data_IF_654448674911
#
_entry.id   IF_654448674911
#
_cell.length_a   1.000
_cell.length_b   1.000
_cell.length_c   1.000
_cell.angle_alpha   90.00
_cell.angle_beta   90.00
_cell.angle_gamma   90.00
#
_symmetry.space_group_name_H-M   'P 1'
#
loop_
_entity.id
_entity.type
_entity.pdbx_description
1 polymer ?
#
# COMPACT_ATOMS: atom_id res chain seq x y z
N UNK A 1 -6.10 -0.80 -7.09
CA UNK A 1 -6.48 -2.30 -7.40
C UNK A 1 -5.16 -2.11 -8.54
N UNK A 2 -4.76 -3.27 -8.83
CA UNK A 2 -3.85 -3.15 -10.15
C UNK A 2 -4.52 -4.28 -11.17
N UNK A 3 -5.74 -4.33 -11.40
CA UNK A 3 -6.69 -4.44 -12.18
C UNK A 3 -7.62 -3.47 -12.64
N UNK A 4 -8.01 -2.89 -13.58
CA UNK A 4 -8.98 -1.69 -13.83
C UNK A 4 -10.31 -2.42 -13.62
N UNK A 5 -11.31 -1.38 -13.41
CA UNK A 5 -12.73 -1.31 -12.86
C UNK A 5 -13.12 -2.20 -13.95
N UNK A 6 -13.34 -1.82 -15.30
CA UNK A 6 -13.84 -2.93 -16.10
C UNK A 6 -13.44 -4.23 -16.00
N UNK A 7 -11.85 -4.53 -15.64
CA UNK A 7 -11.31 -6.19 -16.30
C UNK A 7 -11.94 -6.93 -14.66
N UNK A 8 -12.40 -5.97 -12.98
CA UNK A 8 -12.88 -6.83 -12.03
C UNK A 8 -13.96 -7.02 -12.50
N UNK A 9 -14.48 -6.13 -13.35
CA UNK A 9 -16.35 -6.48 -13.50
C UNK A 9 -16.58 -7.37 -14.32
N UNK A 10 -15.79 -7.14 -15.39
CA UNK A 10 -15.83 -8.56 -16.68
C UNK A 10 -15.66 -10.22 -15.35
N UNK A 11 -14.76 -10.09 -14.13
CA UNK A 11 -14.25 -11.68 -13.46
C UNK A 11 -15.54 -11.34 -12.02
N UNK A 12 -15.63 -10.62 -11.75
CA UNK A 12 -16.83 -10.63 -10.27
C UNK A 12 -17.86 -10.22 -10.41
N UNK A 13 -18.53 -9.61 -12.01
CA UNK A 13 -19.69 -8.76 -11.72
C UNK A 13 -19.70 -7.32 -10.88
N UNK A 14 -20.44 -6.50 -11.47
CA UNK A 14 -20.58 -5.20 -11.07
C UNK A 14 -20.61 -4.82 -9.59
N UNK A 15 -21.23 -5.64 -8.83
CA UNK A 15 -21.68 -5.47 -7.14
C UNK A 15 -20.63 -6.14 -6.24
N UNK A 16 -19.77 -6.56 -6.91
CA UNK A 16 -18.77 -7.66 -6.04
C UNK A 16 -17.58 -6.48 -6.47
N UNK A 17 -16.92 -5.87 -7.08
CA UNK A 17 -16.29 -5.14 -7.80
C UNK A 17 -16.94 -3.22 -6.67
N UNK A 18 -17.87 -3.08 -6.53
CA UNK A 18 -18.08 -2.24 -6.27
C UNK A 18 -17.90 -2.05 -4.66
N UNK A 19 -17.99 -3.33 -4.10
CA UNK A 19 -17.91 -3.61 -2.43
C UNK A 19 -16.31 -3.54 -2.49
N UNK A 20 -15.23 -4.00 -3.49
CA UNK A 20 -14.05 -4.01 -3.27
C UNK A 20 -13.69 -2.31 -3.09
N UNK A 21 -14.07 -1.73 -4.26
CA UNK A 21 -13.49 -0.42 -4.06
C UNK A 21 -14.36 0.61 -2.74
N UNK A 22 -15.09 -0.02 -2.36
CA UNK A 22 -15.84 0.78 -1.25
C UNK A 22 -15.40 0.43 -0.26
N UNK A 23 -15.12 -0.74 0.20
CA UNK A 23 -14.14 -1.48 1.18
C UNK A 23 -12.79 -0.84 0.89
N UNK A 24 -11.67 -0.48 0.00
CA UNK A 24 -10.80 -0.05 -0.03
C UNK A 24 -10.23 1.16 0.55
N UNK A 25 -11.87 2.11 -0.03
CA UNK A 25 -12.13 3.73 0.63
C UNK A 25 -12.14 3.47 2.38
N UNK A 26 -12.88 1.88 2.74
CA UNK A 26 -13.21 2.42 4.10
C UNK A 26 -12.07 2.08 4.38
N UNK A 27 -11.35 0.83 4.46
CA UNK A 27 -10.11 0.56 4.46
C UNK A 27 -8.81 1.86 5.02
N UNK A 28 -8.78 2.70 4.13
CA UNK A 28 -8.02 3.59 3.94
C UNK A 28 -8.57 4.91 5.59
N UNK A 29 -9.90 5.15 5.35
CA UNK A 29 -10.37 5.74 6.37
C UNK A 29 -9.92 5.12 7.97
N UNK A 30 -10.06 3.78 8.19
CA UNK A 30 -10.30 3.06 9.40
C UNK A 30 -8.44 3.01 9.52
N UNK A 31 -7.35 3.25 8.70
CA UNK A 31 -6.45 3.18 8.63
C UNK A 31 -5.46 4.74 9.53
N UNK A 32 -6.61 6.11 9.02
CA UNK A 32 -6.60 7.23 9.86
C UNK A 32 -6.91 7.37 11.04
N UNK A 33 -8.21 6.32 11.17
CA UNK A 33 -8.80 6.13 12.53
C UNK A 33 -7.73 5.83 13.65
N UNK A 34 -7.00 4.69 13.23
CA UNK A 34 -5.89 4.10 14.34
C UNK A 34 -5.25 5.13 14.55
N UNK A 35 -4.87 5.67 13.16
CA UNK A 35 -3.09 6.49 13.80
C UNK A 35 -4.14 8.05 14.29
N UNK A 36 -5.14 8.21 14.27
CA UNK A 36 -5.47 9.42 15.11
C UNK A 36 -5.47 8.37 16.70
N UNK A 37 -6.57 7.41 16.79
CA UNK A 37 -7.41 6.98 18.12
C UNK A 37 -5.62 6.56 18.94
N UNK A 38 -4.97 5.98 18.65
CA UNK A 38 -3.66 5.40 19.22
C UNK A 38 -2.72 6.15 19.40
N UNK A 39 -2.61 7.91 18.42
CA UNK A 39 -1.62 8.64 18.38
C UNK A 39 -0.61 8.16 18.09
N UNK A 40 -0.46 7.74 16.33
CA UNK A 40 0.41 7.25 16.25
C UNK A 40 1.00 8.32 14.91
N UNK A 41 2.48 8.24 15.42
CA UNK A 41 3.48 9.37 14.55
C UNK A 41 4.37 8.47 13.53
N UNK A 42 3.44 8.31 12.29
CA UNK A 42 4.13 7.35 11.52
C UNK A 42 4.63 8.81 9.79
N UNK A 43 4.69 9.97 10.29
CA UNK A 43 5.20 10.92 9.12
C UNK A 43 3.69 11.07 8.08
N UNK A 44 2.49 10.97 8.80
CA UNK A 44 1.48 11.39 7.85
C UNK A 44 1.92 12.58 6.47
N UNK A 45 1.93 12.31 4.99
CA UNK A 45 1.92 13.09 4.34
C UNK A 45 0.95 13.02 3.33
N UNK A 46 0.81 13.93 2.39
CA UNK A 46 -0.26 13.88 1.48
C UNK A 46 -1.62 14.10 1.73
N UNK A 47 -2.60 14.15 1.07
CA UNK A 47 -4.10 14.27 1.08
C UNK A 47 -4.98 13.16 0.16
N UNK A 48 -3.99 13.15 -1.09
CA UNK A 48 -4.73 12.48 -1.96
C UNK A 48 -3.63 11.92 -2.92
N UNK A 49 -3.83 10.65 -3.45
CA UNK A 49 -2.48 9.85 -4.63
C UNK A 49 -3.07 10.35 -6.18
N UNK A 50 -1.49 10.23 -6.79
CA UNK A 50 -1.94 10.43 -8.19
C UNK A 50 -1.84 9.42 -9.05
N UNK A 51 -2.18 9.38 -10.19
CA UNK A 51 -1.74 8.49 -11.39
C UNK A 51 -1.55 9.09 -12.66
N UNK A 52 -0.40 9.50 -12.93
CA UNK A 52 0.69 10.07 -13.86
C UNK A 52 0.82 9.28 -15.38
N UNK A 53 0.22 9.64 -16.25
CA UNK A 53 0.03 9.04 -17.46
C UNK A 53 1.59 9.09 -18.05
N UNK A 54 2.31 7.88 -18.04
CA UNK A 54 3.43 8.06 -18.80
C UNK A 54 3.77 8.27 -20.27
N UNK A 55 2.65 7.57 -20.96
CA UNK A 55 2.18 8.13 -22.46
C UNK A 55 1.37 9.07 -22.46
N UNK A 56 1.46 9.98 -23.96
CA UNK A 56 0.11 10.63 -24.25
C UNK A 56 -0.88 10.30 -24.81
N UNK A 57 -0.64 8.87 -24.92
CA UNK A 57 -2.06 8.10 -24.98
C UNK A 57 -2.80 7.19 -23.62
N UNK A 58 -2.07 7.13 -23.06
CA UNK A 58 -2.62 7.31 -21.70
C UNK A 58 -3.59 7.93 -20.75
N UNK A 59 -3.27 9.00 -21.24
CA UNK A 59 -3.78 10.17 -20.56
C UNK A 59 -5.66 10.12 -20.76
N UNK A 60 -5.92 9.94 -21.90
CA UNK A 60 -7.29 9.63 -22.25
C UNK A 60 -7.43 8.38 -20.97
N UNK A 61 -6.90 7.32 -21.43
CA UNK A 61 -7.30 6.49 -20.09
C UNK A 61 -7.11 6.81 -18.92
N UNK A 62 -6.53 7.54 -18.04
CA UNK A 62 -6.70 7.81 -17.02
C UNK A 62 -7.65 9.15 -16.43
N UNK A 63 -8.07 9.87 -17.51
CA UNK A 63 -9.73 10.80 -17.54
C UNK A 63 -10.64 9.83 -17.49
N UNK A 64 -10.85 8.72 -18.18
CA UNK A 64 -12.19 8.14 -17.79
C UNK A 64 -11.63 7.09 -16.66
N UNK A 65 -11.01 6.89 -16.11
CA UNK A 65 -10.65 6.18 -14.97
C UNK A 65 -10.94 6.82 -13.57
N UNK A 66 -10.53 8.14 -13.98
CA UNK A 66 -11.14 9.39 -12.71
C UNK A 66 -12.58 9.43 -13.01
N UNK A 67 -13.27 9.39 -14.36
CA UNK A 67 -14.80 9.61 -14.29
C UNK A 67 -15.32 8.57 -13.31
N UNK A 68 -15.24 7.30 -13.73
CA UNK A 68 -15.78 5.72 -13.08
C UNK A 68 -15.34 6.11 -11.43
N UNK A 69 -14.15 6.22 -11.18
CA UNK A 69 -13.95 6.86 -10.03
C UNK A 69 -15.07 7.35 -9.17
N UNK A 70 -15.10 8.83 -9.53
CA UNK A 70 -16.31 9.50 -9.56
C UNK A 70 -18.05 8.90 -9.64
N UNK A 71 -17.92 8.99 -10.47
CA UNK A 71 -19.39 8.73 -10.87
C UNK A 71 -20.11 7.18 -10.11
N UNK A 72 -19.26 6.07 -10.47
CA UNK A 72 -19.26 4.64 -9.33
C UNK A 72 -19.42 4.53 -7.97
N UNK A 73 -17.87 4.83 -7.41
CA UNK A 73 -17.46 5.23 -6.50
C UNK A 73 -17.96 6.34 -5.47
N UNK A 74 -18.09 7.83 -6.03
CA UNK A 74 -18.43 8.99 -5.27
C UNK A 74 -17.04 9.34 -4.84
N UNK A 75 -15.66 8.72 -5.44
CA UNK A 75 -14.41 9.11 -4.74
C UNK A 75 -14.18 10.42 -5.53
N UNK A 76 -13.69 11.51 -4.76
CA UNK A 76 -12.84 12.97 -5.15
C UNK A 76 -11.88 12.56 -6.07
N UNK A 77 -12.14 13.15 -7.34
CA UNK A 77 -10.92 13.21 -8.64
C UNK A 77 -10.48 14.54 -8.60
N UNK A 78 -9.53 14.52 -9.76
CA UNK A 78 -9.42 16.04 -10.25
C UNK A 78 -8.21 15.53 -11.06
N UNK A 79 -8.22 16.09 -12.11
CA UNK A 79 -7.80 15.81 -13.53
C UNK A 79 -6.78 16.82 -13.71
N UNK A 80 -5.99 16.83 -13.97
CA UNK A 80 -4.53 17.92 -14.45
C UNK A 80 -3.86 17.47 -15.71
N UNK A 81 -3.60 18.71 -16.39
CA UNK A 81 -2.74 18.07 -18.09
C UNK A 81 -1.40 18.66 -17.75
N UNK A 82 -0.55 18.28 -18.46
CA UNK A 82 1.08 18.07 -18.20
C UNK A 82 1.50 19.51 -17.31
N UNK A 83 0.84 20.33 -17.83
CA UNK A 83 1.42 22.14 -17.38
C UNK A 83 1.09 22.08 -15.75
N UNK A 84 -0.45 21.57 -15.67
CA UNK A 84 -0.54 21.81 -14.29
C UNK A 84 0.04 20.88 -13.16
N UNK A 85 0.01 19.76 -13.78
CA UNK A 85 0.59 18.88 -12.59
C UNK A 85 2.33 18.96 -12.66
N UNK A 86 2.84 19.63 -13.93
CA UNK A 86 4.21 20.20 -13.13
C UNK A 86 4.19 21.03 -12.41
N UNK A 87 3.60 21.72 -12.28
CA UNK A 87 3.34 23.05 -11.16
C UNK A 87 3.02 22.40 -9.53
N UNK A 88 2.24 21.15 -9.13
CA UNK A 88 2.12 21.21 -8.28
C UNK A 88 2.42 19.28 -7.75
N UNK A 89 3.13 18.74 -9.01
CA UNK A 89 3.52 17.27 -8.56
C UNK A 89 5.12 17.27 -9.33
N UNK A 90 5.32 16.97 -10.26
CA UNK A 90 6.92 16.56 -11.10
C UNK A 90 7.05 16.81 -12.63
N UNK A 91 7.88 17.78 -12.71
CA UNK A 91 8.06 17.28 -14.65
C UNK A 91 8.73 16.33 -14.76
N UNK A 92 9.08 16.02 -15.90
CA UNK A 92 9.83 14.93 -17.07
C UNK A 92 9.35 15.06 -17.78
N UNK A 93 9.83 13.87 -18.89
CA UNK A 93 9.50 13.56 -20.19
C UNK A 93 8.47 12.76 -20.27
N UNK A 94 8.41 11.57 -19.26
CA UNK A 94 7.86 10.61 -19.35
C UNK A 94 6.62 10.83 -18.13
N UNK A 95 5.69 12.20 -18.47
CA UNK A 95 4.59 13.04 -17.76
C UNK A 95 3.84 13.34 -18.14
N UNK A 96 2.44 12.88 -19.00
CA UNK A 96 1.77 13.84 -20.02
C UNK A 96 0.10 13.77 -18.90
N UNK A 97 0.19 14.46 -18.38
CA UNK A 97 -0.54 14.33 -17.04
C UNK A 97 -1.29 13.62 -15.82
N UNK A 98 -1.89 14.11 -14.99
CA UNK A 98 -2.34 12.65 -14.17
C UNK A 98 -3.84 13.34 -13.30
N UNK A 99 -4.03 12.41 -12.48
CA UNK A 99 -5.59 12.95 -12.32
C UNK A 99 -4.86 12.32 -10.92
N UNK A 100 -5.65 12.76 -9.52
CA UNK A 100 -5.37 12.26 -7.86
C UNK A 100 -7.23 11.91 -7.92
N UNK A 101 -7.21 11.25 -6.41
CA UNK A 101 -8.27 10.54 -5.71
C UNK A 101 -7.76 10.90 -5.05
N UNK A 102 -9.01 11.38 -3.78
CA UNK A 102 -8.82 10.95 -1.95
C UNK A 102 -10.09 9.86 -1.68
N UNK A 103 -10.20 9.40 -0.78
CA UNK A 103 -9.04 9.57 0.40
C UNK A 103 -7.71 8.79 -0.15
N UNK A 104 -6.68 9.12 0.01
CA UNK A 104 -5.59 8.84 -0.15
C UNK A 104 -4.15 9.82 0.92
N UNK A 105 -3.21 8.67 1.55
CA UNK A 105 -2.29 9.11 1.75
C UNK A 105 -1.21 8.44 2.09
N UNK A 106 0.22 9.51 2.36
CA UNK A 106 1.60 7.92 3.04
C UNK A 106 1.89 8.18 3.91
N UNK A 107 2.31 6.92 4.51
CA UNK A 107 2.85 6.92 6.01
C UNK A 107 4.28 6.36 6.25
N UNK A 108 5.28 5.89 7.06
CA UNK A 108 6.26 5.30 7.53
C UNK A 108 5.32 4.07 7.71
N UNK A 109 5.96 3.05 7.01
CA UNK A 109 5.05 1.86 7.27
C UNK A 109 6.00 0.89 8.77
N UNK A 110 6.94 1.51 8.84
CA UNK A 110 7.71 0.73 10.09
C UNK A 110 7.31 1.61 11.64
N UNK A 111 7.03 2.60 11.22
CA UNK A 111 6.85 3.70 12.50
C UNK A 111 5.38 3.39 13.16
N UNK A 112 4.48 3.22 11.53
CA UNK A 112 3.08 2.84 11.83
C UNK A 112 2.82 1.37 12.57
N UNK A 113 3.51 0.52 12.25
CA UNK A 113 3.66 -1.08 12.83
C UNK A 113 4.35 -1.02 14.22
N UNK A 114 5.45 -0.04 14.71
CA UNK A 114 6.03 0.06 15.65
C UNK A 114 5.13 1.00 16.80
N UNK A 115 3.83 1.28 16.37
CA UNK A 115 2.91 2.57 16.83
C UNK A 115 1.70 1.63 17.05
N UNK A 116 1.71 0.57 16.41
CA UNK A 116 0.46 -0.64 17.27
C UNK A 116 0.97 -1.33 17.76
N UNK A 117 1.94 -1.65 17.63
CA UNK A 117 2.83 -2.48 19.01
C UNK A 117 2.98 -2.05 20.15
N UNK A 118 3.23 -0.70 19.78
CA UNK A 118 3.48 0.03 21.66
C UNK A 118 2.14 -0.10 21.92
N UNK A 119 0.92 0.85 21.22
CA UNK A 119 -0.02 0.70 21.61
C UNK A 119 -0.90 -0.78 22.35
N UNK A 120 -0.26 -2.11 21.39
CA UNK A 120 -0.79 -3.06 22.05
C UNK A 120 -0.43 -3.89 22.88
N UNK A 121 1.28 -3.13 23.43
CA UNK A 121 2.17 -3.37 24.77
C UNK A 121 1.03 -2.96 25.93
N UNK A 122 0.57 -1.69 26.11
CA UNK A 122 0.07 -1.04 26.83
C UNK A 122 -1.08 -1.46 27.09
N UNK A 123 -1.80 -1.80 26.62
CA UNK A 123 -2.56 -3.10 26.61
C UNK A 123 -2.46 -4.35 27.37
N UNK A 124 -1.19 -4.53 27.76
CA UNK A 124 -0.78 -5.64 28.39
C UNK A 124 -1.01 -7.50 27.59
N UNK A 125 -0.93 -6.81 26.17
CA UNK A 125 -0.96 -8.02 25.10
C UNK A 125 0.78 -8.42 24.98
N UNK A 126 1.23 -9.61 24.43
CA UNK A 126 2.65 -10.17 24.96
C UNK A 126 2.70 -10.11 23.46
N UNK A 127 4.02 -9.74 23.33
CA UNK A 127 4.73 -9.67 21.96
C UNK A 127 5.83 -10.38 22.59
N UNK A 128 6.05 -11.74 21.65
CA UNK A 128 7.55 -12.20 21.46
C UNK A 128 8.35 -12.42 20.35
N UNK A 129 9.14 -11.50 19.95
CA UNK A 129 10.19 -11.31 19.07
C UNK A 129 11.26 -12.75 19.26
N UNK A 130 11.88 -12.68 17.83
CA UNK A 130 12.45 -14.11 17.39
C UNK A 130 11.86 -15.12 17.85
N UNK A 131 10.69 -15.16 17.49
CA UNK A 131 10.13 -16.28 18.08
C UNK A 131 9.45 -17.18 17.15
N UNK A 132 10.08 -17.84 16.73
CA UNK A 132 9.40 -18.79 15.44
C UNK A 132 8.65 -19.40 15.61
N UNK A 133 7.37 -19.81 15.29
CA UNK A 133 6.76 -20.87 15.29
C UNK A 133 6.86 -21.96 14.42
N UNK A 134 7.57 -23.38 15.21
CA UNK A 134 7.99 -24.37 14.36
C UNK A 134 7.04 -25.24 14.26
N UNK A 135 5.43 -25.71 14.97
CA UNK A 135 4.96 -26.34 14.65
C UNK A 135 2.94 -26.02 15.34
N UNK A 136 2.50 -26.61 14.59
CA UNK A 136 1.04 -25.98 14.92
C UNK A 136 0.20 -27.38 15.17
N UNK A 137 0.14 -27.83 16.43
CA UNK A 137 -0.87 -28.85 16.80
C UNK A 137 -2.39 -28.83 16.89
N UNK A 138 -3.20 -29.55 16.59
CA UNK A 138 -4.76 -29.22 17.52
C UNK A 138 -4.47 -30.31 18.32
N UNK A 139 -5.26 -30.26 19.53
CA UNK A 139 -5.75 -30.77 20.70
C UNK A 139 -6.79 -30.16 21.41
N UNK A 140 -7.79 -31.10 21.79
CA UNK A 140 -9.16 -30.75 22.60
C UNK A 140 -9.66 -29.96 21.98
N UNK A 141 -9.64 -29.18 21.10
CA UNK A 141 -10.37 -28.48 20.76
C UNK A 141 -9.66 -26.88 20.70
N UNK A 142 -8.24 -26.89 21.18
CA UNK A 142 -7.52 -25.99 21.49
C UNK A 142 -5.93 -26.16 20.13
N UNK A 143 -5.64 -25.03 19.83
CA UNK A 143 -4.32 -25.18 19.34
C UNK A 143 -3.36 -24.80 20.12
N UNK A 144 -2.00 -25.81 19.88
CA UNK A 144 -1.00 -25.48 20.62
C UNK A 144 0.51 -25.41 19.51
N UNK A 145 0.46 -23.83 20.01
CA UNK A 145 2.07 -23.13 18.91
C UNK A 145 3.10 -23.47 19.43
N UNK A 146 4.17 -24.78 19.10
CA UNK A 146 5.13 -24.91 19.29
C UNK A 146 6.66 -24.14 18.80
N UNK A 147 7.61 -23.88 19.74
CA UNK A 147 8.22 -23.08 19.85
C UNK A 147 9.78 -23.70 20.26
N UNK A 148 11.18 -22.89 19.56
CA UNK A 148 12.05 -23.56 20.19
C UNK A 148 12.20 -23.80 22.12
N UNK A 149 11.60 -22.53 22.68
CA UNK A 149 11.69 -22.19 23.93
C UNK A 149 10.14 -22.70 24.75
N UNK A 150 9.33 -22.93 24.15
CA UNK A 150 7.85 -23.04 24.92
C UNK A 150 6.86 -23.72 23.95
N UNK A 151 5.79 -23.03 24.15
CA UNK A 151 4.51 -23.21 23.82
C UNK A 151 3.48 -22.95 24.15
N UNK A 152 2.71 -22.03 23.47
CA UNK A 152 1.34 -21.77 23.93
C UNK A 152 0.11 -22.02 23.63
N UNK A 153 -0.61 -22.88 24.35
CA UNK A 153 -2.15 -23.22 24.03
C UNK A 153 -3.08 -21.89 23.92
N UNK A 154 -3.98 -21.82 22.79
CA UNK A 154 -5.35 -20.79 22.11
C UNK A 154 -6.02 -21.53 21.95
N UNK A 155 -7.55 -20.85 22.08
CA UNK A 155 -8.67 -21.25 21.06
C UNK A 155 -8.62 -20.97 19.81
N UNK A 156 -7.56 -20.27 19.53
CA UNK A 156 -8.24 -19.55 17.74
C UNK A 156 -6.95 -18.83 17.58
N UNK A 157 -6.24 -18.86 16.53
CA UNK A 157 -5.23 -18.68 15.63
C UNK A 157 -5.25 -17.91 14.48
N UNK A 158 -4.63 -16.80 14.37
CA UNK A 158 -4.67 -15.72 13.07
C UNK A 158 -3.27 -15.98 12.58
N UNK A 159 -3.12 -16.58 11.00
CA UNK A 159 -1.76 -16.47 10.91
C UNK A 159 -1.69 -15.33 10.11
N UNK A 160 -0.54 -14.69 10.50
CA UNK A 160 -0.67 -13.24 9.13
C UNK A 160 0.81 -12.95 9.11
N UNK A 161 1.48 -13.82 8.38
CA UNK A 161 2.97 -13.78 7.97
C UNK A 161 3.20 -13.95 6.70
N UNK A 162 2.45 -13.35 6.00
CA UNK A 162 2.44 -12.45 4.63
C UNK A 162 3.04 -14.04 3.50
N UNK A 163 3.94 -13.55 3.03
CA UNK A 163 5.26 -14.12 2.35
C UNK A 163 6.06 -14.63 2.35
N UNK A 164 6.28 -14.85 3.83
CA UNK A 164 7.24 -15.54 5.15
C UNK A 164 6.29 -16.70 5.25
N UNK A 165 5.58 -17.47 4.54
CA UNK A 165 4.83 -18.55 5.07
C UNK A 165 5.93 -19.69 4.91
N UNK A 166 5.77 -20.59 6.07
CA UNK A 166 6.59 -21.47 6.45
C UNK A 166 5.51 -23.03 5.45
N UNK A 167 5.93 -23.59 4.40
CA UNK A 167 5.39 -24.57 4.16
C UNK A 167 5.71 -26.10 5.02
N UNK A 168 4.68 -26.66 4.93
CA UNK A 168 4.09 -28.11 6.90
C UNK A 168 3.94 -27.17 8.14
N UNK A 169 3.81 -25.88 8.71
CA UNK A 169 3.32 -25.30 9.19
C UNK A 169 1.63 -25.47 9.38
N UNK A 170 1.24 -24.89 8.23
CA UNK A 170 -0.17 -25.42 7.73
C UNK A 170 -0.26 -25.91 6.76
N UNK A 171 -0.40 -27.34 6.70
CA UNK A 171 -0.56 -28.12 5.24
C UNK A 171 -1.72 -27.50 4.31
N UNK A 172 -2.91 -27.02 4.68
CA UNK A 172 -4.13 -26.65 3.30
C UNK A 172 -3.52 -25.31 2.72
N UNK A 173 -2.38 -24.80 3.34
CA UNK A 173 -1.80 -23.15 2.47
C UNK A 173 -0.28 -23.46 2.18
N UNK A 174 0.06 -25.19 2.24
CA UNK A 174 1.23 -25.16 1.39
C UNK A 174 0.66 -24.97 0.00
N UNK A 175 1.82 -24.64 -0.82
CA UNK A 175 1.73 -24.16 -2.50
C UNK A 175 0.30 -23.33 -2.79
N UNK A 176 0.24 -22.61 -2.08
CA UNK A 176 -1.12 -21.43 -2.11
C UNK A 176 -0.45 -20.21 -1.73
N UNK A 177 0.81 -19.80 -1.19
CA UNK A 177 1.51 -18.47 -1.20
C UNK A 177 2.59 -18.63 -2.83
N UNK A 178 2.39 -17.73 -3.31
CA UNK A 178 4.03 -17.31 -4.22
C UNK A 178 4.36 -16.30 -3.33
N UNK A 179 5.62 -16.03 -2.92
CA UNK A 179 6.17 -14.61 -2.62
C UNK A 179 6.51 -13.67 -3.64
N UNK A 180 6.44 -12.87 -4.08
CA UNK A 180 6.74 -11.97 -5.18
C UNK A 180 8.09 -10.75 -4.42
N UNK A 181 9.06 -10.80 -5.19
CA UNK A 181 9.55 -9.40 -4.13
C UNK A 181 9.34 -8.44 -5.09
N UNK A 182 9.54 -7.40 -4.58
CA UNK A 182 8.93 -5.85 -4.46
C UNK A 182 10.08 -5.00 -4.12
N UNK A 183 11.16 -4.42 -5.53
CA UNK A 183 11.74 -3.67 -5.22
C UNK A 183 11.61 -1.83 -4.64
N UNK A 184 12.62 -1.83 -3.65
CA UNK A 184 12.24 -0.44 -2.93
C UNK A 184 13.68 0.32 -2.68
N UNK A 185 13.90 1.23 -3.70
CA UNK A 185 15.19 2.43 -3.50
C UNK A 185 15.15 3.94 -3.07
N UNK A 186 15.91 4.14 -2.14
CA UNK A 186 15.48 5.62 -1.70
C UNK A 186 17.12 6.01 -2.05
N UNK A 187 16.45 7.58 -2.38
CA UNK A 187 18.10 8.14 -2.46
C UNK A 187 18.65 8.95 -1.69
N UNK A 188 19.87 9.03 -1.39
CA UNK A 188 20.45 9.98 -0.55
C UNK A 188 19.34 11.13 -0.28
N UNK A 189 19.29 12.15 0.50
CA UNK A 189 18.52 13.26 0.26
C UNK A 189 19.13 14.16 -0.33
N UNK A 190 18.11 14.43 -1.48
CA UNK A 190 18.44 15.99 -2.30
C UNK A 190 18.37 16.85 -1.72
N UNK A 191 19.06 18.11 -1.75
CA UNK A 191 19.17 19.34 -2.25
C UNK A 191 18.02 20.17 -2.78
N UNK A 192 18.02 21.72 -3.15
CA UNK A 192 16.86 22.11 -3.24
C UNK A 192 16.86 22.37 -4.84
N UNK A 193 18.41 22.36 -5.28
CA UNK A 193 18.57 22.86 -6.74
C UNK A 193 17.95 21.09 -7.42
N UNK A 194 18.24 19.94 -6.79
CA UNK A 194 18.24 18.87 -7.59
C UNK A 194 16.78 18.35 -7.24
N UNK A 195 15.77 19.01 -6.35
CA UNK A 195 14.18 18.93 -6.80
C UNK A 195 13.34 19.92 -7.51
N UNK A 196 14.32 20.97 -7.36
CA UNK A 196 13.68 21.63 -8.22
C UNK A 196 14.15 21.56 -10.10
N UNK A 197 15.46 21.41 -10.18
CA UNK A 197 15.58 20.59 -12.02
C UNK A 197 14.37 19.54 -12.47
N UNK A 198 13.27 19.15 -11.67
CA UNK A 198 12.99 17.91 -11.97
C UNK A 198 10.68 18.28 -11.27
N UNK A 199 11.01 19.73 -10.75
CA UNK A 199 9.95 20.57 -10.20
C UNK A 199 8.98 19.54 -8.90
N UNK A 200 9.59 18.60 -8.17
CA UNK A 200 9.54 17.66 -7.36
C UNK A 200 8.61 18.28 -6.16
N UNK A 201 7.45 18.79 -6.18
CA UNK A 201 6.80 19.36 -5.55
C UNK A 201 5.88 18.51 -3.89
N UNK A 202 4.96 17.71 -4.51
CA UNK A 202 4.30 16.94 -4.14
C UNK A 202 4.93 15.75 -3.19
N UNK A 203 4.39 15.52 -1.57
CA UNK A 203 4.52 14.59 -1.00
C UNK A 203 3.39 13.31 -1.12
N UNK A 204 2.38 13.54 -1.55
CA UNK A 204 1.42 12.75 -1.97
C UNK A 204 1.91 11.67 -2.76
N UNK A 205 1.84 10.09 -2.79
CA UNK A 205 1.83 9.24 -3.66
C UNK A 205 1.41 9.31 -4.79
N UNK A 206 2.75 9.10 -5.44
CA UNK A 206 2.49 8.62 -7.15
C UNK A 206 2.68 7.47 -8.08
N UNK A 207 1.78 6.98 -8.44
CA UNK A 207 1.90 5.84 -9.49
C UNK A 207 1.89 6.01 -10.63
N UNK A 208 2.24 5.45 -11.89
CA UNK A 208 2.61 5.50 -12.98
C UNK A 208 1.67 4.52 -14.01
N UNK A 209 1.10 4.87 -15.13
CA UNK A 209 0.15 3.94 -16.15
C UNK A 209 1.53 3.01 -16.90
N UNK A 210 2.48 2.23 -16.27
CA UNK A 210 3.23 1.38 -16.85
C UNK A 210 2.68 -0.09 -16.60
N UNK A 211 3.03 -0.76 -17.16
CA UNK A 211 2.45 -2.41 -17.09
C UNK A 211 3.26 -3.10 -15.55
N UNK A 212 4.21 -2.29 -15.77
CA UNK A 212 5.32 -2.53 -14.37
C UNK A 212 5.05 -1.62 -14.26
N UNK A 213 4.60 -1.11 -13.23
CA UNK A 213 3.70 0.36 -12.67
C UNK A 213 5.14 0.73 -11.68
N UNK A 214 5.63 1.99 -11.84
CA UNK A 214 6.86 2.98 -10.64
C UNK A 214 5.66 3.13 -10.07
N UNK A 215 6.03 3.22 -8.58
CA UNK A 215 5.06 4.29 -7.88
C UNK A 215 6.58 4.72 -6.89
N UNK A 216 6.15 5.94 -6.61
CA UNK A 216 7.28 7.08 -5.63
C UNK A 216 6.57 7.94 -5.01
N UNK A 217 7.76 8.25 -4.63
CA UNK A 217 7.13 10.12 -3.35
C UNK A 217 8.63 10.44 -3.08
N UNK A 218 8.30 11.86 -2.63
CA UNK A 218 9.19 12.92 -1.86
C UNK A 218 8.79 12.32 -0.03
N UNK A 219 10.18 12.03 0.34
CA UNK A 219 9.82 11.80 1.94
C UNK A 219 10.20 13.11 2.61
N UNK A 220 9.53 13.06 3.58
CA UNK A 220 9.89 14.63 4.28
C UNK A 220 11.07 15.30 4.68
N UNK A 221 12.31 14.11 4.63
CA UNK A 221 13.72 15.17 4.35
C UNK A 221 14.33 15.01 3.01
N UNK A 222 13.27 15.24 1.76
CA UNK A 222 13.87 15.30 1.03
C UNK A 222 14.61 14.27 -0.17
N UNK A 223 14.48 13.15 1.05
CA UNK A 223 14.75 11.60 -0.31
C UNK A 223 13.71 11.37 -1.00
N UNK A 224 13.63 10.44 -2.38
CA UNK A 224 12.56 10.16 -3.04
C UNK A 224 12.72 8.75 -2.97
N UNK A 225 11.63 7.88 -2.73
CA UNK A 225 11.36 6.96 -2.71
C UNK A 225 11.09 6.32 -4.03
N UNK A 226 11.61 5.39 -4.35
CA UNK A 226 11.16 5.00 -5.54
C UNK A 226 11.02 3.07 -5.82
N UNK A 227 9.71 2.71 -5.73
CA UNK A 227 9.25 1.27 -6.30
C UNK A 227 8.92 1.16 -7.37
N UNK A 228 9.17 -0.55 -7.70
CA UNK A 228 8.60 -0.98 -8.48
C UNK A 228 8.32 -2.51 -8.54
N UNK A 229 7.80 -3.35 -9.54
CA UNK A 229 7.58 -4.66 -9.61
C UNK A 229 8.93 -5.14 -9.54
N UNK A 230 9.17 -6.32 -8.68
CA UNK A 230 10.80 -6.92 -8.71
C UNK A 230 10.73 -8.32 -9.57
N UNK A 231 11.79 -8.54 -10.21
CA UNK A 231 11.95 -9.98 -11.21
C UNK A 231 11.59 -10.88 -10.65
N UNK A 232 10.60 -12.07 -11.40
CA UNK A 232 10.23 -13.50 -10.34
C UNK A 232 11.92 -14.38 -11.09
N UNK A 233 13.01 -13.87 -10.87
CA UNK A 233 13.93 -14.96 -10.84
C UNK A 233 14.13 -15.54 -9.38
#
# INVERSE_FOLDING_TARGET
>A
SKMSFKKMQSIYGVEETKKFFKNSVEGSNHTKDIIKEYNIECDVTGDSSYVVAHHKNKFEQIKEQAEVYKSEFGIETKIYSKEEFDEIGHGGTEQYGAFSYKPAFAINPLKFVNGIAKYALSKKLKIFEHTKVDKIDKENGSYILRTKEGSIRSKKIVVATNGFYQEGLIPQMDGRVLPVISNIIVTRKLNEDELNTHNFKTFSPIANTKNLLYYYRKLPDNRILFGTRGDLT
#
